data_IF_400337032701
#
_entry.id   IF_400337032701
#
_cell.length_a   1.000
_cell.length_b   1.000
_cell.length_c   1.000
_cell.angle_alpha   90.00
_cell.angle_beta   90.00
_cell.angle_gamma   90.00
#
_symmetry.space_group_name_H-M   'P 1'
#
loop_
_entity.id
_entity.type
_entity.pdbx_description
1 polymer ?
#
# COMPACT_ATOMS: atom_id res chain seq x y z
N UNK A 1 1.47 -1.46 -22.41
CA UNK A 1 1.60 -0.64 -21.06
C UNK A 1 0.53 0.23 -21.68
N UNK A 2 -0.83 1.14 -20.65
CA UNK A 2 -1.05 2.20 -21.10
C UNK A 2 -1.02 2.99 -20.20
N UNK A 3 -1.08 4.33 -20.69
CA UNK A 3 -0.99 5.32 -19.75
C UNK A 3 -1.94 6.18 -20.24
N UNK A 4 -2.67 7.11 -18.94
CA UNK A 4 -3.99 7.62 -18.98
C UNK A 4 -3.93 8.92 -18.16
N UNK A 5 -3.98 10.14 -18.89
CA UNK A 5 -3.93 11.51 -17.86
C UNK A 5 -5.74 11.87 -17.71
N UNK A 6 -6.00 12.04 -16.09
CA UNK A 6 -7.37 11.48 -16.31
C UNK A 6 -8.31 12.92 -15.83
N UNK A 7 -8.68 13.59 -16.55
CA UNK A 7 -9.09 14.57 -16.70
C UNK A 7 -10.81 14.74 -16.33
N UNK A 8 -11.06 13.79 -16.20
CA UNK A 8 -12.54 13.59 -16.14
C UNK A 8 -12.67 11.68 -15.28
N UNK A 9 -13.63 11.45 -14.69
CA UNK A 9 -13.96 10.04 -14.57
C UNK A 9 -14.41 9.22 -15.28
N UNK A 10 -13.41 7.89 -15.75
CA UNK A 10 -13.79 7.07 -15.94
C UNK A 10 -14.39 5.90 -15.49
N UNK A 11 -15.90 5.84 -15.93
CA UNK A 11 -17.15 5.32 -15.62
C UNK A 11 -17.00 4.02 -16.28
N UNK A 12 -15.53 3.44 -16.96
CA UNK A 12 -15.61 1.63 -17.73
C UNK A 12 -16.06 1.69 -19.33
N UNK A 13 -15.81 0.63 -19.69
CA UNK A 13 -15.77 0.68 -21.49
C UNK A 13 -17.59 0.15 -21.47
N UNK A 14 -18.33 0.66 -22.22
CA UNK A 14 -19.63 0.73 -23.02
C UNK A 14 -19.78 -0.70 -23.70
N UNK A 15 -20.81 -1.25 -23.64
CA UNK A 15 -21.07 -2.61 -24.50
C UNK A 15 -20.60 -3.50 -24.34
N UNK A 16 -20.02 -4.19 -23.34
CA UNK A 16 -19.42 -5.19 -22.88
C UNK A 16 -17.84 -5.06 -23.70
N UNK A 17 -17.34 -3.92 -23.84
CA UNK A 17 -15.85 -3.42 -24.72
C UNK A 17 -14.76 -4.45 -23.31
N UNK A 18 -13.90 -4.42 -24.21
CA UNK A 18 -12.74 -4.75 -23.25
C UNK A 18 -11.29 -4.37 -24.30
N UNK A 19 -10.30 -4.21 -23.16
CA UNK A 19 -9.00 -4.20 -23.39
C UNK A 19 -8.15 -5.51 -22.76
N UNK A 20 -7.13 -5.80 -24.01
CA UNK A 20 -6.16 -7.23 -23.50
C UNK A 20 -4.67 -6.56 -23.56
N UNK A 21 -3.88 -7.56 -23.55
CA UNK A 21 -2.35 -7.42 -23.68
C UNK A 21 -1.72 -6.16 -23.21
N UNK A 22 -2.29 -5.68 -22.20
CA UNK A 22 -1.66 -4.56 -20.74
C UNK A 22 -1.72 -4.99 -20.11
N UNK A 23 -0.10 -5.20 -19.32
CA UNK A 23 0.28 -5.74 -18.07
C UNK A 23 0.42 -4.16 -17.39
N UNK A 24 0.53 -3.08 -17.71
CA UNK A 24 0.76 -2.01 -16.67
C UNK A 24 -0.58 -1.18 -17.59
N UNK A 25 -1.06 -0.91 -16.06
CA UNK A 25 -1.74 0.62 -16.33
C UNK A 25 -1.30 2.13 -15.34
N UNK A 26 -1.11 3.24 -15.85
CA UNK A 26 -0.57 3.98 -15.47
C UNK A 26 -1.72 5.50 -15.36
N UNK A 27 -2.14 5.64 -14.62
CA UNK A 27 -2.88 7.05 -14.54
C UNK A 27 -2.20 7.94 -13.54
N UNK A 28 -2.21 9.26 -14.02
CA UNK A 28 -2.46 10.40 -13.68
C UNK A 28 -3.28 11.46 -13.45
N UNK A 29 -3.53 12.21 -12.08
CA UNK A 29 -4.62 13.07 -11.87
C UNK A 29 -4.07 14.15 -11.26
N UNK A 30 -3.66 15.12 -12.47
CA UNK A 30 -3.57 16.73 -11.92
C UNK A 30 -4.40 17.48 -11.96
N UNK A 31 -6.17 16.90 -11.86
CA UNK A 31 -6.74 17.97 -11.27
C UNK A 31 -6.77 18.47 -9.18
N UNK A 32 -7.45 19.10 -9.30
CA UNK A 32 -7.90 19.59 -8.04
C UNK A 32 -8.67 18.64 -6.79
N UNK A 33 -9.33 18.00 -7.29
CA UNK A 33 -9.80 16.24 -6.88
C UNK A 33 -9.33 15.04 -7.01
N UNK A 34 -10.40 14.13 -6.35
CA UNK A 34 -10.55 13.01 -6.69
C UNK A 34 -10.70 12.85 -8.19
N UNK A 35 -9.99 11.28 -8.68
CA UNK A 35 -10.43 11.04 -9.84
C UNK A 35 -10.77 9.32 -9.98
N UNK A 36 -12.19 8.52 -10.56
CA UNK A 36 -12.33 7.16 -10.38
C UNK A 36 -11.72 6.84 -11.75
N UNK A 37 -11.42 5.47 -11.76
CA UNK A 37 -11.20 4.71 -12.81
C UNK A 37 -11.92 3.57 -12.57
N UNK A 38 -13.27 2.80 -13.44
CA UNK A 38 -13.74 1.84 -13.34
C UNK A 38 -12.64 0.45 -14.37
N UNK A 39 -11.98 -0.44 -13.87
CA UNK A 39 -11.18 -1.33 -14.82
C UNK A 39 -12.04 -2.54 -14.87
N UNK A 40 -13.35 -2.60 -14.92
CA UNK A 40 -14.03 -3.51 -15.47
C UNK A 40 -13.95 -3.85 -17.01
N UNK A 41 -13.70 -4.91 -17.61
CA UNK A 41 -13.13 -5.64 -19.05
C UNK A 41 -11.53 -5.34 -19.20
N UNK A 42 -10.99 -4.87 -18.08
CA UNK A 42 -9.46 -5.32 -18.33
C UNK A 42 -8.90 -6.17 -18.18
N UNK A 43 -8.25 -7.20 -18.60
CA UNK A 43 -7.76 -8.14 -18.02
C UNK A 43 -6.11 -7.85 -18.28
N UNK A 44 -5.58 -9.03 -17.34
CA UNK A 44 -4.12 -9.16 -17.33
C UNK A 44 -3.22 -8.11 -16.94
N UNK A 45 -4.42 -7.93 -15.90
CA UNK A 45 -3.09 -6.57 -15.43
C UNK A 45 -2.02 -7.19 -14.47
N UNK A 46 -0.88 -7.12 -14.23
CA UNK A 46 -0.05 -7.19 -13.06
C UNK A 46 -0.06 -6.03 -12.25
N UNK A 47 0.42 -4.90 -12.44
CA UNK A 47 0.68 -3.05 -12.35
C UNK A 47 -0.37 -2.32 -12.67
N UNK A 48 -0.34 -1.52 -11.32
CA UNK A 48 -1.46 -0.38 -11.27
C UNK A 48 -1.01 0.72 -11.45
N UNK A 49 -0.32 1.61 -11.34
CA UNK A 49 0.41 2.57 -11.33
C UNK A 49 -0.62 4.13 -11.05
N UNK A 50 -1.06 4.81 -9.90
CA UNK A 50 -1.32 5.81 -9.45
C UNK A 50 -0.86 7.24 -8.81
N UNK A 51 -0.63 8.36 -9.91
CA UNK A 51 -0.07 9.23 -9.70
C UNK A 51 -0.91 10.78 -9.53
N UNK A 52 -0.51 11.14 -8.57
CA UNK A 52 -1.53 12.91 -8.14
C UNK A 52 -1.87 12.73 -6.25
N UNK A 53 -1.67 13.96 -6.68
CA UNK A 53 -2.00 14.35 -4.63
C UNK A 53 -3.15 14.18 -4.58
N UNK A 54 -4.34 14.26 -5.23
CA UNK A 54 -5.69 13.84 -4.70
C UNK A 54 -6.04 12.99 -4.92
N UNK A 55 -5.02 11.95 -5.66
CA UNK A 55 -5.70 10.52 -5.39
C UNK A 55 -6.86 10.54 -6.82
N UNK A 56 -6.11 8.89 -7.06
CA UNK A 56 -7.32 8.07 -7.83
C UNK A 56 -7.80 6.71 -7.47
N UNK A 57 -9.06 6.84 -7.40
CA UNK A 57 -9.99 5.46 -6.89
C UNK A 57 -10.13 4.63 -8.05
N UNK A 58 -9.20 3.59 -7.90
CA UNK A 58 -9.41 2.31 -9.16
C UNK A 58 -10.87 1.15 -8.28
N UNK A 59 -11.67 1.09 -9.63
CA UNK A 59 -12.71 -0.48 -9.18
C UNK A 59 -12.46 -1.26 -10.09
N UNK A 60 -12.65 -2.28 -9.18
CA UNK A 60 -13.15 -3.88 -10.74
C UNK A 60 -12.44 -4.15 -11.04
N UNK A 61 -11.20 -4.26 -10.71
CA UNK A 61 -9.69 -5.53 -11.17
C UNK A 61 -10.04 -6.87 -10.60
N UNK A 62 -10.01 -7.34 -12.08
CA UNK A 62 -10.51 -8.80 -11.86
C UNK A 62 -9.60 -9.53 -10.86
N UNK A 63 -8.09 -9.41 -10.65
CA UNK A 63 -7.29 -9.75 -9.98
C UNK A 63 -6.11 -9.17 -8.89
N UNK A 64 -5.87 -9.63 -8.36
CA UNK A 64 -4.57 -9.12 -7.37
C UNK A 64 -3.34 -8.12 -8.13
N UNK A 65 -2.84 -7.28 -7.71
CA UNK A 65 -1.75 -6.95 -9.20
C UNK A 65 -0.62 -6.09 -7.96
N UNK A 66 -0.13 -5.62 -8.40
CA UNK A 66 1.21 -4.49 -7.82
C UNK A 66 0.39 -3.46 -7.89
N UNK A 67 0.31 -2.18 -6.63
CA UNK A 67 -0.14 -1.55 -6.73
C UNK A 67 1.03 -0.23 -6.60
N UNK A 68 1.40 1.06 -7.56
CA UNK A 68 2.28 1.68 -7.52
C UNK A 68 1.07 3.08 -7.05
N UNK A 69 1.45 4.16 -5.71
CA UNK A 69 1.04 5.01 -5.63
C UNK A 69 2.19 6.28 -4.73
N UNK A 70 2.06 6.77 -5.93
CA UNK A 70 3.13 8.59 -5.86
C UNK A 70 2.49 9.64 -5.72
N UNK A 71 2.87 10.02 -4.49
CA UNK A 71 2.33 11.67 -4.19
C UNK A 71 1.07 11.58 -3.41
N UNK A 72 0.84 10.92 -3.26
CA UNK A 72 -1.08 10.63 -2.82
C UNK A 72 -0.88 11.22 -1.46
N UNK A 73 -1.93 12.80 -1.14
CA UNK A 73 -1.97 13.15 0.16
C UNK A 73 -3.26 12.93 0.63
N UNK A 74 -3.99 12.15 0.23
CA UNK A 74 -5.44 12.23 1.21
C UNK A 74 -5.29 11.41 2.46
N UNK A 75 -6.81 11.75 2.97
CA UNK A 75 -6.50 10.55 4.38
C UNK A 75 -6.53 9.24 4.30
N UNK A 76 -7.29 8.66 2.99
CA UNK A 76 -7.28 7.13 3.06
C UNK A 76 -7.14 6.80 1.69
N UNK A 77 -5.95 5.84 1.36
CA UNK A 77 -6.03 4.87 0.80
C UNK A 77 -6.96 3.50 0.55
N UNK A 78 -7.79 3.18 0.22
CA UNK A 78 -8.25 1.88 0.37
C UNK A 78 -8.16 0.70 -0.58
N UNK A 79 -7.75 0.07 -0.47
CA UNK A 79 -7.22 -1.63 -1.53
C UNK A 79 -8.52 -2.26 -1.25
N UNK A 80 -8.66 -2.49 -0.63
CA UNK A 80 -9.98 -3.30 -0.83
C UNK A 80 -11.43 -3.20 -1.90
N UNK A 81 -10.80 -1.50 -2.24
CA UNK A 81 -11.92 -1.28 -3.04
C UNK A 81 -11.57 -0.88 -4.66
N UNK A 82 -10.18 -1.48 -4.64
CA UNK A 82 -9.59 -1.79 -5.65
C UNK A 82 -10.06 -2.84 -7.10
N UNK A 83 -10.52 -4.03 -5.93
CA UNK A 83 -10.66 -5.48 -6.75
C UNK A 83 -12.40 -5.68 -6.90
N UNK A 84 -12.67 -6.28 -7.88
CA UNK A 84 -14.03 -6.85 -8.09
C UNK A 84 -14.15 -7.29 -6.86
N UNK A 85 -15.74 -8.17 -6.47
CA UNK A 85 -15.96 -8.92 -5.84
C UNK A 85 -15.53 -10.18 -5.71
N UNK A 86 -15.27 -10.70 -4.45
CA UNK A 86 -14.46 -12.27 -4.26
C UNK A 86 -13.11 -11.93 -4.83
N UNK A 87 -12.19 -10.61 -5.17
CA UNK A 87 -10.82 -11.20 -5.65
C UNK A 87 -9.99 -11.54 -4.28
N UNK A 88 -10.44 -11.02 -3.10
CA UNK A 88 -10.32 -11.12 -1.86
C UNK A 88 -10.48 -11.74 -0.72
N UNK A 89 -11.45 -12.77 -1.24
CA UNK A 89 -11.72 -13.43 -0.42
C UNK A 89 -11.07 -14.81 0.19
N UNK A 90 -9.33 -14.70 0.16
CA UNK A 90 -8.46 -15.59 -0.03
C UNK A 90 -8.25 -15.41 1.74
N UNK A 91 -7.46 -16.73 2.50
CA UNK A 91 -7.34 -16.48 3.56
C UNK A 91 -5.58 -16.19 3.74
N UNK A 92 -5.45 -15.30 2.75
CA UNK A 92 -3.52 -15.46 2.28
C UNK A 92 -3.29 -14.28 1.37
N UNK A 93 -4.17 -13.88 1.08
CA UNK A 93 -3.94 -12.97 -0.04
C UNK A 93 -3.12 -11.30 0.65
N UNK A 94 -2.29 -11.13 -0.42
CA UNK A 94 -1.19 -10.65 -0.47
C UNK A 94 -0.81 -9.23 -1.12
N UNK A 95 -0.78 -8.26 -1.12
CA UNK A 95 -0.79 -6.80 -1.27
C UNK A 95 0.64 -6.61 -1.54
N UNK A 96 1.27 -6.19 -2.77
CA UNK A 96 2.28 -5.86 -3.13
C UNK A 96 2.38 -4.04 -3.45
N UNK A 97 2.15 -3.47 -2.60
CA UNK A 97 2.34 -1.91 -2.43
C UNK A 97 3.26 -1.04 -2.39
N UNK A 98 3.42 -0.11 -3.74
CA UNK A 98 4.62 0.42 -4.14
C UNK A 98 4.09 2.18 -3.74
N UNK A 99 5.23 2.78 -2.47
CA UNK A 99 4.75 4.03 -2.33
C UNK A 99 6.14 5.22 -2.63
N UNK A 100 5.53 6.25 -3.13
CA UNK A 100 7.21 7.36 -3.09
C UNK A 100 6.16 8.31 -2.67
N UNK A 101 6.62 9.36 -1.68
CA UNK A 101 6.23 10.54 -0.86
C UNK A 101 4.50 10.49 -0.93
N UNK A 102 4.09 9.33 -0.16
CA UNK A 102 2.73 8.93 0.29
C UNK A 102 2.95 10.16 1.29
N UNK A 103 1.69 10.89 1.87
CA UNK A 103 1.32 10.95 3.08
C UNK A 103 2.24 12.31 3.44
N UNK A 104 2.32 12.83 4.87
CA UNK A 104 3.16 13.93 5.10
C UNK A 104 3.35 13.61 6.91
N UNK A 105 4.83 14.17 7.17
CA UNK A 105 4.11 14.27 8.72
C UNK A 105 3.36 14.92 9.53
N UNK A 106 2.75 14.35 10.88
CA UNK A 106 1.67 14.76 10.92
C UNK A 106 0.19 14.39 9.73
N UNK A 107 0.05 14.02 9.10
CA UNK A 107 -0.57 13.94 8.06
C UNK A 107 -0.44 12.40 7.23
N UNK A 108 -0.47 10.87 8.02
CA UNK A 108 -0.15 10.10 7.17
C UNK A 108 -1.48 9.58 6.66
N UNK A 109 -1.67 8.79 5.71
CA UNK A 109 -2.21 8.51 4.72
C UNK A 109 -2.88 6.98 5.39
N UNK A 110 -3.80 6.27 5.62
CA UNK A 110 -4.34 5.73 6.52
C UNK A 110 -4.40 4.68 4.85
N UNK A 111 -3.67 3.09 4.96
CA UNK A 111 -4.12 1.93 4.12
C UNK A 111 -4.96 1.36 4.50
N UNK A 112 -6.18 1.27 4.12
CA UNK A 112 -6.99 0.22 4.38
C UNK A 112 -7.28 -1.11 3.82
N UNK A 113 -6.91 -2.11 3.97
CA UNK A 113 -6.77 -3.35 3.74
C UNK A 113 -6.91 -4.50 4.39
N UNK A 114 -8.33 -4.29 4.59
CA UNK A 114 -8.93 -5.17 5.99
C UNK A 114 -9.02 -6.61 5.42
N UNK A 115 -9.72 -6.61 4.37
CA UNK A 115 -9.63 -8.22 3.55
C UNK A 115 -7.96 -8.82 3.18
N UNK A 116 -6.87 -8.22 3.42
CA UNK A 116 -5.26 -8.38 3.06
C UNK A 116 -4.90 -9.14 4.35
N UNK A 117 -4.12 -10.21 4.49
CA UNK A 117 -3.39 -10.90 5.45
C UNK A 117 -1.92 -10.25 5.35
N UNK A 118 -1.59 -9.92 4.60
CA UNK A 118 0.22 -9.62 4.14
C UNK A 118 0.06 -7.95 2.89
N UNK A 119 0.29 -7.39 3.81
CA UNK A 119 1.15 -6.14 3.25
C UNK A 119 2.78 -6.15 3.33
N UNK A 120 2.62 -5.86 1.81
CA UNK A 120 4.02 -5.56 1.29
C UNK A 120 4.55 -3.87 0.98
N UNK A 121 4.84 -3.14 2.05
CA UNK A 121 5.60 -2.25 1.73
C UNK A 121 6.71 -1.94 1.32
N UNK A 122 7.20 -1.45 -0.53
CA UNK A 122 8.03 -1.03 -0.85
C UNK A 122 8.24 0.14 -1.07
N UNK A 123 9.40 1.21 -0.55
CA UNK A 123 9.46 2.54 -0.51
C UNK A 123 10.36 2.61 -2.01
N UNK A 124 9.91 4.24 -2.43
CA UNK A 124 10.86 4.49 -3.53
C UNK A 124 10.99 5.87 -2.98
N UNK A 125 11.98 6.80 -3.89
CA UNK A 125 11.98 8.38 -3.81
C UNK A 125 12.00 8.92 -2.56
N UNK A 126 10.90 9.56 -2.87
CA UNK A 126 10.38 10.50 -1.38
C UNK A 126 10.26 9.61 -0.12
N UNK A 127 10.42 10.14 0.73
CA UNK A 127 9.92 9.90 1.85
C UNK A 127 8.45 9.53 2.29
N UNK A 128 7.95 8.14 2.75
CA UNK A 128 6.54 7.98 2.82
C UNK A 128 5.94 8.45 4.07
N UNK A 129 5.17 8.32 4.98
CA UNK A 129 3.95 8.26 5.80
C UNK A 129 2.78 8.26 5.80
N UNK A 130 2.82 7.00 6.40
CA UNK A 130 0.98 5.98 6.46
C UNK A 130 1.53 5.32 7.86
N UNK A 131 -0.21 5.05 7.39
CA UNK A 131 -0.79 3.81 8.71
C UNK A 131 -1.30 2.60 8.22
N UNK A 132 -1.33 1.54 8.58
CA UNK A 132 -1.64 0.06 8.26
C UNK A 132 -2.52 -0.96 9.74
N UNK A 133 -3.68 -1.49 9.47
CA UNK A 133 -3.57 -2.64 10.14
C UNK A 133 -3.86 -3.85 9.96
N UNK A 134 -2.80 -4.46 9.53
CA UNK A 134 -2.80 -5.73 8.57
C UNK A 134 -1.84 -6.42 9.54
N UNK A 135 -2.26 -7.61 9.47
CA UNK A 135 -1.78 -8.94 10.21
C UNK A 135 -0.56 -9.10 10.23
N UNK A 136 0.04 -9.12 8.99
CA UNK A 136 1.60 -9.15 8.88
C UNK A 136 2.22 -8.04 7.57
N UNK A 137 2.83 -7.47 7.91
CA UNK A 137 3.47 -6.38 7.25
C UNK A 137 5.25 -6.54 6.54
N UNK A 138 5.10 -6.42 5.44
CA UNK A 138 7.34 -6.11 5.04
C UNK A 138 7.45 -4.92 4.65
N UNK A 139 8.63 -4.64 4.87
CA UNK A 139 9.02 -3.00 4.99
C UNK A 139 10.64 -3.41 3.47
N UNK A 140 10.00 -2.60 2.45
CA UNK A 140 11.59 -3.34 1.77
C UNK A 140 11.66 -1.78 0.51
N UNK A 141 12.72 -1.67 0.21
CA UNK A 141 12.94 -0.25 -0.45
C UNK A 141 14.41 0.67 0.12
N UNK A 142 14.50 1.71 -0.30
CA UNK A 142 15.46 2.30 0.27
C UNK A 142 15.34 4.19 0.65
N UNK A 143 14.06 4.13 0.28
CA UNK A 143 13.53 6.06 1.04
C UNK A 143 12.83 5.44 2.36
N UNK A 144 13.07 6.66 3.20
CA UNK A 144 12.70 6.37 4.38
C UNK A 144 10.78 6.30 4.70
N UNK A 145 10.66 5.64 5.88
CA UNK A 145 9.24 5.31 5.84
C UNK A 145 9.00 5.71 7.38
N UNK A 146 7.61 6.73 7.44
CA UNK A 146 6.93 6.60 8.88
C UNK A 146 5.30 5.49 8.84
N UNK A 147 5.92 4.49 9.81
CA UNK A 147 4.45 3.75 9.70
C UNK A 147 3.97 3.60 11.10
N UNK A 148 2.68 3.96 11.06
CA UNK A 148 1.91 3.47 12.25
C UNK A 148 1.54 2.10 11.89
N UNK A 149 1.38 1.63 13.24
CA UNK A 149 0.39 -0.05 12.70
C UNK A 149 -0.95 -0.24 13.66
N UNK A 150 -1.63 -0.90 13.38
CA UNK A 150 -2.80 -1.26 13.81
C UNK A 150 -2.76 -2.26 15.04
N UNK A 151 -4.13 -2.87 16.01
CA UNK A 151 -4.46 -3.34 16.59
C UNK A 151 -4.42 -5.34 16.32
N UNK A 152 -4.31 -5.31 14.76
CA UNK A 152 -4.48 -6.71 14.04
C UNK A 152 -2.79 -6.88 14.11
N UNK A 153 -1.91 -5.87 13.86
CA UNK A 153 -0.64 -6.17 13.42
C UNK A 153 -0.16 -7.33 14.48
N UNK A 154 0.47 -8.09 13.86
CA UNK A 154 1.33 -9.26 14.33
C UNK A 154 3.18 -9.49 14.52
N UNK A 155 3.35 -9.41 13.30
CA UNK A 155 4.37 -9.37 12.53
C UNK A 155 5.16 -8.03 11.92
N UNK A 156 6.02 -7.36 11.87
CA UNK A 156 6.80 -6.80 10.94
C UNK A 156 8.33 -6.66 10.80
N UNK A 157 8.23 -7.23 9.37
CA UNK A 157 9.52 -7.42 8.47
C UNK A 157 10.41 -6.50 7.61
N UNK A 158 11.08 -5.95 8.48
CA UNK A 158 12.13 -4.30 7.30
C UNK A 158 13.21 -5.00 7.53
N UNK A 159 13.61 -6.60 7.27
CA UNK A 159 14.96 -7.08 7.28
C UNK A 159 15.96 -6.75 5.72
N UNK A 160 15.15 -6.67 4.85
CA UNK A 160 15.46 -5.83 3.84
C UNK A 160 15.51 -4.44 3.38
N UNK A 161 15.05 -3.66 4.65
CA UNK A 161 15.09 -2.13 4.34
C UNK A 161 16.11 -1.37 4.45
N UNK A 162 16.55 -0.70 3.50
CA UNK A 162 18.09 -0.09 3.20
C UNK A 162 17.52 1.45 3.65
N UNK A 163 16.54 1.92 3.72
CA UNK A 163 15.67 3.35 4.68
C UNK A 163 15.89 3.53 6.03
N UNK A 164 15.84 4.49 6.71
CA UNK A 164 15.40 4.82 7.61
C UNK A 164 14.14 4.63 8.26
N UNK A 165 13.43 3.44 9.35
CA UNK A 165 12.27 3.61 9.85
C UNK A 165 11.69 3.49 10.54
N UNK A 166 10.74 4.78 10.90
CA UNK A 166 10.21 5.23 11.85
C UNK A 166 8.99 4.39 12.31
N UNK A 167 8.66 3.46 13.18
CA UNK A 167 7.68 2.41 13.45
C UNK A 167 7.48 2.27 13.96
N UNK A 168 5.65 2.70 14.23
CA UNK A 168 4.67 3.17 15.94
C UNK A 168 3.96 1.58 15.81
N UNK A 169 4.34 0.47 16.69
CA UNK A 169 3.43 -0.87 16.96
C UNK A 169 2.90 -0.20 18.61
N UNK A 170 3.20 0.63 19.10
CA UNK A 170 2.28 1.04 20.55
C UNK A 170 0.64 -0.07 20.45
N UNK A 171 -0.41 0.02 19.56
CA UNK A 171 -0.92 -0.54 19.36
C UNK A 171 -1.34 -1.24 19.18
N UNK A 172 -0.46 -2.39 18.94
CA UNK A 172 -0.65 -3.72 18.21
C UNK A 172 -0.19 -4.32 19.36
N UNK A 173 -1.12 -4.87 20.01
CA UNK A 173 -1.15 -5.64 21.62
C UNK A 173 -0.47 -7.54 21.31
N UNK A 174 -0.45 -7.86 20.33
CA UNK A 174 -0.41 -9.19 19.82
C UNK A 174 0.66 -9.33 19.10
N UNK A 175 2.17 -8.46 19.30
CA UNK A 175 3.12 -8.63 18.10
C UNK A 175 3.84 -10.19 18.74
N UNK A 176 4.33 -10.51 17.64
CA UNK A 176 5.32 -12.42 17.82
C UNK A 176 6.72 -11.77 17.37
N UNK A 177 6.87 -10.99 16.25
CA UNK A 177 8.00 -10.42 15.54
C UNK A 177 8.27 -9.30 15.26
N UNK A 178 9.17 -8.80 15.06
CA UNK A 178 9.51 -7.96 14.47
C UNK A 178 11.37 -7.68 14.18
N UNK A 179 11.40 -7.36 12.71
CA UNK A 179 12.94 -7.28 12.46
C UNK A 179 12.79 -5.80 11.95
N UNK A 180 13.73 -5.16 12.06
CA UNK A 180 14.07 -3.65 11.80
C UNK A 180 15.30 -4.16 10.35
N UNK A 181 15.57 -3.01 9.53
CA UNK A 181 16.58 -3.24 8.56
C UNK A 181 17.75 -2.80 8.60
N UNK A 182 18.49 -2.28 7.81
CA UNK A 182 19.89 -1.50 7.73
C UNK A 182 20.08 0.01 7.82
N UNK A 183 18.64 0.74 8.03
CA UNK A 183 18.88 1.68 7.98
C UNK A 183 18.49 2.21 9.61
N UNK A 184 19.13 3.95 9.88
CA UNK A 184 18.88 3.99 11.60
C UNK A 184 17.06 3.87 11.72
N UNK A 185 17.11 2.73 12.27
CA UNK A 185 15.64 2.60 12.61
C UNK A 185 14.94 3.07 14.07
N UNK A 186 14.21 3.39 14.37
CA UNK A 186 13.63 3.21 15.41
C UNK A 186 12.06 2.48 15.26
N UNK A 187 11.87 1.66 16.40
CA UNK A 187 10.62 1.11 16.87
C UNK A 187 10.09 1.09 17.90
N UNK A 188 8.85 1.64 17.90
CA UNK A 188 8.31 1.89 19.32
C UNK A 188 7.48 0.67 19.57
N UNK A 189 6.98 0.00 20.75
CA UNK A 189 6.25 -0.95 21.00
C UNK A 189 6.05 -0.87 22.58
N UNK A 190 4.83 -1.00 22.80
CA UNK A 190 4.41 -0.88 24.36
C UNK A 190 3.98 -1.92 24.90
N UNK A 191 3.74 -3.11 24.77
CA UNK A 191 3.40 -4.09 25.59
C UNK A 191 4.46 -5.18 25.15
N UNK A 192 5.14 -5.93 25.46
CA UNK A 192 6.27 -6.80 24.98
C UNK A 192 5.68 -8.40 25.51
N UNK A 193 5.29 -9.38 24.65
CA UNK A 193 4.74 -10.84 25.34
C UNK A 193 5.94 -11.47 25.59
N UNK A 194 5.89 -12.30 26.27
CA UNK A 194 6.90 -13.25 27.00
C UNK A 194 7.85 -13.98 25.68
N UNK A 195 7.44 -13.99 24.98
CA UNK A 195 7.95 -14.92 23.83
C UNK A 195 8.15 -14.03 22.28
N UNK A 196 8.15 -12.78 22.09
CA UNK A 196 8.20 -12.21 21.03
C UNK A 196 9.69 -11.89 20.40
N UNK A 197 9.46 -12.33 19.22
CA UNK A 197 11.00 -12.40 18.57
C UNK A 197 11.22 -11.08 18.03
N UNK A 198 12.43 -10.27 18.39
CA UNK A 198 12.77 -8.45 17.83
C UNK A 198 14.18 -9.01 17.93
N UNK A 199 14.11 -8.10 16.01
CA UNK A 199 15.95 -8.09 15.59
C UNK A 199 15.65 -6.85 15.33
N UNK A 200 16.89 -5.95 15.95
CA UNK A 200 16.93 -4.83 15.58
C UNK A 200 17.27 -4.05 14.08
N UNK A 201 17.61 -5.67 13.63
CA UNK A 201 18.94 -5.51 12.16
C UNK A 201 19.79 -4.63 12.46
N UNK A 202 20.62 -4.05 11.44
CA UNK A 202 22.01 -3.46 11.04
C UNK A 202 21.45 -2.21 11.41
N UNK A 203 20.72 -1.34 12.00
CA UNK A 203 20.89 0.06 11.81
C UNK A 203 20.17 0.27 13.40
#
# INVERSE_FOLDING_TARGET
>A
MLKVDLKNNFKGLKDDGYIKNIEKLSLTNSSVSNRTFDAKGIDGLQTVALSGEKGISVTNLANIVDVEVNGFKGTNFNVDSIYADKVLDGSADVQNLKVNGVGAKGASVAITADKIETLNLNTTGSQSFVSADVASISVKGNANLSLATGAKTTTLDASSFGGALDADLSTSASVTSIKGGNGNDKITIKDVAVNVAIDGGAG
#
